data_IF_693717659150
#
_entry.id   IF_693717659150
#
_cell.length_a   1.000
_cell.length_b   1.000
_cell.length_c   1.000
_cell.angle_alpha   90.00
_cell.angle_beta   90.00
_cell.angle_gamma   90.00
#
_symmetry.space_group_name_H-M   'P 1'
#
loop_
_entity.id
_entity.type
_entity.pdbx_description
1 polymer ?
#
# COMPACT_ATOMS: atom_id res chain seq x y z
N UNK A 1 -17.34 16.75 7.86
CA UNK A 1 -16.36 16.76 8.63
C UNK A 1 -15.29 17.14 7.44
N UNK A 2 -15.17 18.47 7.54
CA UNK A 2 -13.22 18.91 6.53
C UNK A 2 -12.35 17.73 6.66
N UNK A 3 -12.02 17.09 5.22
CA UNK A 3 -11.07 16.13 5.32
C UNK A 3 -9.52 17.07 4.86
N UNK A 4 -9.33 17.91 5.63
CA UNK A 4 -7.90 18.78 5.54
C UNK A 4 -6.34 18.04 5.94
N UNK A 5 -6.66 16.82 6.73
CA UNK A 5 -5.27 16.19 6.55
C UNK A 5 -5.38 14.46 6.78
N UNK A 6 -4.21 13.82 6.94
CA UNK A 6 -4.29 13.13 6.67
C UNK A 6 -4.65 11.79 8.08
N UNK A 7 -5.05 12.59 9.32
CA UNK A 7 -5.62 12.41 10.79
C UNK A 7 -6.94 12.30 10.28
N UNK A 8 -7.71 12.87 9.81
CA UNK A 8 -8.85 13.45 9.53
C UNK A 8 -9.24 11.67 8.75
N UNK A 9 -8.50 11.58 7.58
CA UNK A 9 -9.13 10.48 6.84
C UNK A 9 -8.90 9.01 7.93
N UNK A 10 -7.86 9.19 8.64
CA UNK A 10 -7.38 7.98 9.53
C UNK A 10 -9.18 8.06 10.35
N UNK A 11 -8.93 9.36 10.86
CA UNK A 11 -10.33 9.47 11.69
C UNK A 11 -11.53 8.52 10.81
N UNK A 12 -11.83 8.83 9.56
CA UNK A 12 -13.19 8.25 8.76
C UNK A 12 -13.04 7.07 8.70
N UNK A 13 -11.62 6.19 8.44
CA UNK A 13 -10.98 4.94 8.34
C UNK A 13 -11.26 4.39 9.73
N UNK A 14 -11.52 5.16 11.02
CA UNK A 14 -11.48 4.66 12.11
C UNK A 14 -13.28 4.13 12.24
N UNK A 15 -13.98 5.42 11.58
CA UNK A 15 -15.07 5.46 12.24
C UNK A 15 -15.77 4.38 10.98
N UNK A 16 -15.31 4.46 10.32
CA UNK A 16 -16.24 3.16 9.08
C UNK A 16 -15.85 1.38 9.82
N UNK A 17 -14.53 1.46 10.02
CA UNK A 17 -14.44 0.20 10.62
C UNK A 17 -14.74 -0.14 11.69
N UNK A 18 -15.19 0.95 12.61
CA UNK A 18 -16.14 0.81 14.35
C UNK A 18 -17.09 -0.07 13.80
N UNK A 19 -17.52 -0.04 12.50
CA UNK A 19 -18.91 -0.72 12.36
C UNK A 19 -18.69 -2.33 12.69
N UNK A 20 -17.30 -2.78 12.81
CA UNK A 20 -17.00 -4.34 12.88
C UNK A 20 -17.14 -4.94 14.21
N UNK A 21 -17.93 -5.94 14.25
CA UNK A 21 -18.00 -6.69 15.47
C UNK A 21 -16.31 -6.72 16.20
N UNK A 22 -16.80 -6.90 17.41
CA UNK A 22 -15.43 -7.11 17.86
C UNK A 22 -14.81 -8.40 17.91
N UNK A 23 -13.60 -8.62 17.78
CA UNK A 23 -12.87 -9.97 17.86
C UNK A 23 -11.54 -9.81 18.75
N UNK A 24 -11.67 -11.09 19.63
CA UNK A 24 -10.44 -10.85 20.03
C UNK A 24 -8.88 -11.63 19.51
N UNK A 25 -9.68 -12.50 18.30
CA UNK A 25 -8.45 -13.42 17.45
C UNK A 25 -8.65 -13.08 16.06
N UNK A 26 -7.94 -13.14 15.04
CA UNK A 26 -8.24 -13.40 13.58
C UNK A 26 -7.49 -13.80 13.13
N UNK A 27 -7.73 -14.55 12.09
CA UNK A 27 -6.83 -15.00 10.64
C UNK A 27 -6.31 -13.74 9.71
N UNK A 28 -5.19 -13.10 9.42
CA UNK A 28 -5.13 -12.55 8.38
C UNK A 28 -4.44 -12.86 7.33
N UNK A 29 -4.97 -13.15 5.97
CA UNK A 29 -5.17 -13.64 4.66
C UNK A 29 -4.16 -12.55 3.64
N UNK A 30 -3.59 -12.61 2.65
CA UNK A 30 -3.40 -11.65 1.49
C UNK A 30 -2.02 -11.02 1.69
N UNK A 31 -1.12 -11.28 2.41
CA UNK A 31 -0.13 -10.32 2.49
C UNK A 31 1.22 -10.43 1.65
N UNK A 32 1.37 -9.00 1.12
CA UNK A 32 2.21 -9.06 0.01
C UNK A 32 3.58 -9.80 -0.02
N UNK A 33 3.64 -10.17 -1.20
CA UNK A 33 4.81 -11.37 -1.66
C UNK A 33 5.94 -10.87 -2.85
N UNK A 34 5.61 -9.81 -3.36
CA UNK A 34 5.96 -9.07 -4.34
C UNK A 34 6.28 -7.57 -3.79
N UNK A 35 7.29 -6.61 -4.46
CA UNK A 35 7.77 -6.05 -4.16
C UNK A 35 6.90 -4.35 -4.48
N UNK A 36 5.80 -4.47 -4.41
CA UNK A 36 5.25 -3.14 -4.84
C UNK A 36 4.87 -2.70 -3.54
N UNK A 37 5.35 -0.84 -2.94
CA UNK A 37 5.70 -0.32 -1.47
C UNK A 37 4.19 0.01 -1.16
N UNK A 38 3.47 0.48 -1.76
CA UNK A 38 1.58 0.23 -1.94
C UNK A 38 1.01 -0.89 -0.84
N UNK A 39 1.44 -1.86 -1.36
CA UNK A 39 0.64 -3.02 -0.45
C UNK A 39 1.29 -3.87 0.43
N UNK A 40 2.17 -3.22 0.46
CA UNK A 40 2.87 -2.92 2.17
C UNK A 40 2.97 -2.08 3.41
N UNK A 41 2.72 -1.07 2.40
CA UNK A 41 1.93 0.05 3.38
C UNK A 41 0.02 -0.40 3.75
N UNK A 42 -0.42 -0.86 3.00
CA UNK A 42 -1.66 -1.60 2.99
C UNK A 42 -1.48 -2.46 4.45
N UNK A 43 -0.63 -3.36 3.99
CA UNK A 43 -0.53 -4.67 4.73
C UNK A 43 0.11 -4.16 6.30
N UNK A 44 1.18 -3.01 6.71
CA UNK A 44 1.55 -2.75 7.89
C UNK A 44 0.29 -1.81 8.71
N UNK A 45 -0.57 -1.36 7.78
CA UNK A 45 -1.94 -0.41 8.27
C UNK A 45 -2.92 -1.75 9.15
N UNK A 46 -2.61 -3.08 7.89
CA UNK A 46 -3.84 -3.49 8.60
C UNK A 46 -3.20 -4.15 9.74
N UNK A 47 -2.21 -4.50 9.95
CA UNK A 47 -1.58 -5.23 11.30
C UNK A 47 -1.46 -4.54 12.54
N UNK A 48 -1.07 -3.05 12.17
CA UNK A 48 -1.25 -2.00 13.18
C UNK A 48 -2.77 -1.55 13.58
N UNK A 49 -3.60 -1.62 12.94
CA UNK A 49 -5.79 -1.21 13.06
C UNK A 49 -5.81 -2.44 14.09
N UNK A 50 -5.86 -3.75 13.58
CA UNK A 50 -6.04 -4.93 14.30
C UNK A 50 -5.01 -4.96 15.58
N UNK A 51 -4.18 -4.95 15.91
CA UNK A 51 -3.27 -5.31 16.94
C UNK A 51 -3.21 -3.96 17.80
N UNK A 52 -3.02 -2.32 17.65
CA UNK A 52 -3.16 -1.32 18.30
C UNK A 52 -4.48 -0.40 18.41
N UNK A 53 -5.44 -0.99 17.29
CA UNK A 53 -6.74 0.04 17.08
C UNK A 53 -7.62 -1.39 18.44
N UNK A 54 -7.98 -2.47 17.44
CA UNK A 54 -8.78 -3.33 17.50
C UNK A 54 -8.31 -4.42 19.18
N UNK A 55 -7.21 -4.38 19.60
CA UNK A 55 -6.48 -5.12 20.09
C UNK A 55 -6.86 -6.45 20.04
N UNK A 56 -6.91 -6.82 18.79
CA UNK A 56 -7.18 -8.06 18.04
C UNK A 56 -5.53 -9.24 18.03
N UNK A 57 -5.45 -10.42 18.05
CA UNK A 57 -4.45 -11.35 18.00
C UNK A 57 -4.28 -11.63 16.86
N UNK A 58 -3.58 -11.56 15.99
CA UNK A 58 -3.35 -12.50 14.74
C UNK A 58 -2.55 -13.63 14.97
N UNK A 59 -3.67 -14.73 15.06
CA UNK A 59 -3.44 -16.02 15.26
C UNK A 59 -2.43 -16.58 13.79
N UNK A 60 -2.96 -16.30 12.59
CA UNK A 60 -2.54 -16.95 11.48
C UNK A 60 -2.68 -15.73 10.47
N UNK A 61 -0.93 -15.50 9.53
CA UNK A 61 -1.03 -14.56 8.64
C UNK A 61 -0.17 -14.91 7.52
N UNK A 62 -0.85 -15.16 6.54
CA UNK A 62 -0.17 -15.86 5.19
C UNK A 62 -1.00 -14.62 3.68
N UNK A 63 0.21 -15.16 2.61
CA UNK A 63 -0.19 -15.23 1.76
C UNK A 63 -0.51 -16.15 0.81
N UNK A 64 -1.03 -16.08 -0.79
CA UNK A 64 -1.31 -17.38 -1.16
C UNK A 64 -0.63 -18.81 -1.24
N UNK A 65 0.98 -18.47 -1.63
CA UNK A 65 1.58 -19.39 -1.89
C UNK A 65 2.31 -19.88 -0.19
N UNK A 66 1.63 -19.73 1.06
CA UNK A 66 2.18 -19.81 2.39
C UNK A 66 0.51 -20.55 2.82
N UNK A 67 -0.22 -20.48 1.92
CA UNK A 67 -1.43 -20.92 3.20
C UNK A 67 -1.32 -22.56 3.02
N UNK A 68 -1.97 -22.98 3.74
CA UNK A 68 -2.37 -24.29 4.30
C UNK A 68 -3.44 -24.36 4.51
N UNK A 69 -4.91 -25.29 4.25
CA UNK A 69 -5.66 -25.69 4.36
C UNK A 69 -5.82 -26.63 5.69
N UNK A 70 -5.15 -27.42 5.77
CA UNK A 70 -4.96 -28.43 7.02
C UNK A 70 -4.83 -27.76 8.45
N UNK A 71 -3.81 -26.31 8.01
CA UNK A 71 -3.58 -26.07 9.21
C UNK A 71 -4.64 -25.38 9.77
N UNK A 72 -5.32 -24.21 8.99
CA UNK A 72 -6.30 -23.24 9.18
C UNK A 72 -7.59 -23.94 9.97
N UNK A 73 -7.78 -25.12 8.59
CA UNK A 73 -9.20 -26.45 9.27
C UNK A 73 -8.85 -26.66 11.21
N UNK A 74 -7.50 -26.56 11.75
CA UNK A 74 -7.14 -27.44 12.92
C UNK A 74 -6.87 -26.13 13.81
N UNK A 75 -7.38 -24.85 13.30
CA UNK A 75 -7.74 -23.43 14.02
C UNK A 75 -8.89 -23.22 14.55
N UNK A 76 -8.89 -22.81 15.80
CA UNK A 76 -9.81 -22.44 16.36
C UNK A 76 -10.91 -21.49 15.12
N UNK A 77 -12.50 -21.20 15.67
CA UNK A 77 -13.10 -20.24 14.59
C UNK A 77 -12.97 -19.40 14.86
N UNK A 78 -12.42 -18.10 14.47
CA UNK A 78 -12.09 -16.79 14.48
C UNK A 78 -12.00 -16.12 12.87
N UNK A 79 -12.56 -15.04 12.69
CA UNK A 79 -12.96 -14.34 11.71
C UNK A 79 -11.73 -14.78 10.70
N UNK A 80 -11.51 -14.59 9.49
CA UNK A 80 -11.01 -14.94 8.11
C UNK A 80 -10.92 -13.19 7.86
N UNK A 81 -10.02 -12.45 7.58
CA UNK A 81 -9.73 -10.83 7.01
C UNK A 81 -8.79 -11.40 5.72
N UNK A 82 -8.98 -10.99 4.49
CA UNK A 82 -8.26 -10.33 3.46
C UNK A 82 -7.67 -9.07 4.17
N UNK A 83 -6.80 -9.01 3.52
CA UNK A 83 -5.68 -7.58 3.20
C UNK A 83 -6.36 -6.65 2.39
N UNK A 84 -6.79 -5.34 2.36
CA UNK A 84 -6.93 -4.55 1.27
C UNK A 84 -6.16 -3.94 -0.13
N UNK A 85 -6.63 -3.55 -0.62
CA UNK A 85 -5.88 -3.53 -2.15
C UNK A 85 -6.60 -2.97 -3.44
N UNK A 86 -5.97 -3.54 -4.60
CA UNK A 86 -6.45 -3.41 -5.56
C UNK A 86 -6.97 -4.61 -6.47
N UNK A 87 -6.77 -5.89 -5.76
CA UNK A 87 -6.59 -7.60 -6.31
C UNK A 87 -8.08 -7.76 -5.97
N UNK A 88 -9.09 -7.17 -6.00
CA UNK A 88 -10.93 -7.81 -6.20
C UNK A 88 -11.26 -7.42 -7.86
N UNK A 89 -10.81 -8.19 -8.74
CA UNK A 89 -10.77 -8.44 -9.90
C UNK A 89 -10.57 -9.39 -11.01
N UNK A 90 -10.63 -9.80 -12.45
CA UNK A 90 -10.22 -10.32 -13.11
C UNK A 90 -8.72 -9.95 -13.61
N UNK A 91 -7.92 -9.02 -13.23
CA UNK A 91 -6.62 -8.33 -13.44
C UNK A 91 -5.46 -9.76 -12.71
N UNK A 92 -5.84 -10.09 -11.77
CA UNK A 92 -5.07 -10.69 -10.63
C UNK A 92 -5.79 -12.23 -10.31
N UNK A 93 -6.10 -12.89 -11.49
CA UNK A 93 -6.65 -14.43 -11.10
C UNK A 93 -6.45 -15.27 -9.91
N UNK A 94 -4.99 -15.20 -9.80
CA UNK A 94 -4.33 -16.14 -8.44
C UNK A 94 -5.07 -15.60 -7.01
N UNK A 95 -5.02 -14.11 -7.17
CA UNK A 95 -5.43 -13.62 -5.67
C UNK A 95 -7.27 -13.36 -5.79
N UNK A 96 -7.87 -13.40 -6.64
CA UNK A 96 -9.26 -13.36 -6.84
C UNK A 96 -9.70 -15.30 -6.48
N UNK A 97 -9.10 -16.09 -7.23
CA UNK A 97 -9.41 -17.52 -6.82
C UNK A 97 -9.03 -17.72 -5.99
N UNK A 98 -8.31 -17.59 -5.03
CA UNK A 98 -7.51 -17.50 -3.40
C UNK A 98 -8.92 -17.24 -2.77
N UNK A 99 -9.32 -16.25 -3.11
CA UNK A 99 -10.17 -15.32 -2.18
C UNK A 99 -11.39 -15.92 -2.33
N UNK A 100 -12.16 -16.89 -3.78
CA UNK A 100 -13.29 -17.34 -3.89
C UNK A 100 -13.38 -18.47 -2.97
N UNK A 101 -12.24 -19.34 -3.04
CA UNK A 101 -11.74 -20.20 -2.35
C UNK A 101 -12.02 -20.42 -0.69
N UNK A 102 -11.38 -19.50 -0.12
CA UNK A 102 -11.65 -19.17 1.41
C UNK A 102 -12.97 -19.03 1.61
N UNK A 103 -13.86 -18.30 0.81
CA UNK A 103 -15.53 -17.52 0.75
C UNK A 103 -15.86 -19.27 0.71
N UNK A 104 -15.73 -19.61 -0.45
CA UNK A 104 -16.51 -21.18 -0.42
C UNK A 104 -16.29 -22.04 0.66
N UNK A 105 -14.92 -22.18 1.23
CA UNK A 105 -14.92 -23.28 1.89
C UNK A 105 -15.38 -22.99 3.46
N UNK A 106 -14.75 -21.95 4.02
CA UNK A 106 -14.72 -21.44 5.50
C UNK A 106 -16.29 -20.45 5.53
N UNK A 107 -17.23 -21.25 5.64
CA UNK A 107 -18.83 -20.92 5.84
C UNK A 107 -18.55 -20.76 7.65
N UNK A 108 -18.10 -21.19 8.01
CA UNK A 108 -18.97 -21.69 9.76
C UNK A 108 -17.88 -20.18 10.45
N UNK A 109 -17.95 -19.39 9.98
CA UNK A 109 -17.13 -18.23 10.66
C UNK A 109 -17.57 -16.93 9.67
N UNK A 110 -16.97 -15.36 10.21
CA UNK A 110 -17.20 -14.31 9.66
C UNK A 110 -15.59 -14.31 8.70
N UNK A 111 -16.48 -13.42 7.54
CA UNK A 111 -15.34 -12.96 6.44
C UNK A 111 -15.35 -11.71 6.46
N UNK A 112 -14.08 -10.92 6.32
CA UNK A 112 -13.76 -9.29 6.31
C UNK A 112 -13.15 -8.95 5.20
N UNK A 113 -13.64 -8.75 4.27
CA UNK A 113 -12.05 -7.89 2.96
C UNK A 113 -12.13 -6.42 3.53
N UNK A 114 -11.15 -6.27 4.22
CA UNK A 114 -10.31 -4.81 3.86
C UNK A 114 -10.73 -3.77 3.00
N UNK A 115 -10.48 -2.36 2.80
CA UNK A 115 -11.01 -1.69 1.24
C UNK A 115 -9.92 -2.21 0.37
N UNK A 116 -10.98 -2.79 -0.83
CA UNK A 116 -11.02 -2.84 -2.08
C UNK A 116 -11.07 -2.01 -3.35
N UNK A 117 -10.44 -1.46 -4.41
CA UNK A 117 -10.75 -1.44 -5.27
C UNK A 117 -11.20 -2.46 -5.95
N UNK A 118 -12.86 -2.77 -6.71
CA UNK A 118 -13.38 -3.92 -7.51
C UNK A 118 -13.43 -3.38 -9.06
N UNK A 119 -12.60 -4.13 -9.25
CA UNK A 119 -12.93 -3.81 -11.38
C UNK A 119 -12.52 -5.56 -11.82
N UNK A 120 -13.49 -5.85 -12.84
CA UNK A 120 -13.58 -6.71 -13.86
C UNK A 120 -13.45 -6.17 -14.84
N UNK A 121 -12.59 -6.51 -16.04
CA UNK A 121 -13.04 -6.52 -17.19
C UNK A 121 -13.99 -7.09 -18.17
N UNK A 122 -14.30 -8.73 -17.50
CA UNK A 122 -15.60 -9.13 -18.27
C UNK A 122 -16.57 -9.25 -17.14
N UNK A 123 -17.86 -8.35 -17.62
CA UNK A 123 -18.64 -8.74 -16.76
C UNK A 123 -19.39 -9.45 -16.09
N UNK A 124 -19.24 -11.13 -16.95
CA UNK A 124 -19.50 -11.98 -16.67
C UNK A 124 -18.52 -12.79 -15.37
N UNK A 125 -17.11 -12.47 -15.58
CA UNK A 125 -16.02 -12.90 -14.58
C UNK A 125 -16.87 -12.48 -13.26
N UNK A 126 -17.33 -10.98 -13.11
CA UNK A 126 -18.32 -10.51 -11.89
C UNK A 126 -19.54 -11.14 -11.49
N UNK A 127 -19.90 -11.66 -12.11
CA UNK A 127 -21.31 -12.39 -11.82
C UNK A 127 -20.59 -13.43 -11.14
N UNK A 128 -20.00 -14.50 -11.98
CA UNK A 128 -19.21 -15.57 -11.04
C UNK A 128 -18.73 -15.11 -10.28
N UNK A 129 -18.13 -14.08 -9.82
CA UNK A 129 -17.41 -13.77 -8.55
C UNK A 129 -18.58 -13.28 -7.29
N UNK A 130 -19.54 -12.42 -7.67
CA UNK A 130 -20.86 -12.12 -7.17
C UNK A 130 -21.76 -13.16 -6.19
N UNK A 131 -21.85 -14.41 -7.33
CA UNK A 131 -22.33 -15.75 -7.18
C UNK A 131 -21.68 -16.35 -5.54
N UNK A 132 -20.53 -17.10 -5.77
CA UNK A 132 -19.40 -16.87 -4.64
C UNK A 132 -19.31 -16.23 -3.20
N UNK A 133 -19.47 -14.61 -3.69
CA UNK A 133 -19.57 -13.82 -2.29
C UNK A 133 -20.76 -13.44 -1.43
N UNK A 134 -22.35 -13.65 -2.59
CA UNK A 134 -23.52 -14.03 -2.15
C UNK A 134 -23.89 -15.08 -1.21
N UNK A 135 -23.36 -16.61 -1.99
CA UNK A 135 -23.21 -17.53 -1.16
C UNK A 135 -22.92 -17.33 0.05
N UNK A 136 -22.30 -16.62 1.02
CA UNK A 136 -21.35 -16.63 2.20
C UNK A 136 -22.57 -16.22 3.01
N UNK A 137 -22.23 -17.02 4.63
CA UNK A 137 -23.83 -16.73 5.20
C UNK A 137 -23.16 -14.92 6.28
N UNK A 138 -22.37 -14.91 6.40
CA UNK A 138 -21.81 -13.85 7.17
C UNK A 138 -20.13 -13.09 6.27
N UNK A 139 -20.50 -12.45 5.09
CA UNK A 139 -19.19 -11.58 4.31
C UNK A 139 -19.45 -10.02 4.66
N UNK A 140 -18.12 -9.90 5.21
CA UNK A 140 -18.27 -7.98 5.14
C UNK A 140 -17.32 -7.47 3.97
N UNK A 141 -17.36 -6.29 3.42
CA UNK A 141 -16.69 -6.21 2.03
C UNK A 141 -16.43 -4.73 2.21
N UNK A 142 -15.16 -4.02 2.45
CA UNK A 142 -14.77 -2.71 2.54
C UNK A 142 -14.44 -2.31 1.04
N UNK A 143 -14.96 -1.28 0.35
CA UNK A 143 -14.48 -0.41 -0.80
C UNK A 143 -14.08 0.65 -0.35
N UNK A 144 -12.85 1.06 -1.04
CA UNK A 144 -11.93 2.09 -1.24
C UNK A 144 -12.33 3.63 -1.85
N UNK A 145 -13.31 3.14 -2.97
CA UNK A 145 -13.93 4.30 -3.60
C UNK A 145 -15.21 3.97 -4.20
N UNK A 146 -15.56 5.58 -4.55
CA UNK A 146 -17.16 5.84 -5.16
C UNK A 146 -17.63 4.03 -6.07
N UNK A 147 -16.73 4.28 -7.37
CA UNK A 147 -17.28 3.27 -8.36
C UNK A 147 -17.54 1.79 -7.69
N UNK A 148 -15.98 1.30 -6.84
CA UNK A 148 -16.63 0.44 -6.38
C UNK A 148 -17.21 0.27 -5.62
N UNK A 149 -17.76 0.65 -4.56
CA UNK A 149 -18.91 0.50 -3.51
C UNK A 149 -20.03 0.42 -4.55
N UNK A 150 -20.78 1.33 -5.70
CA UNK A 150 -21.68 0.65 -6.30
C UNK A 150 -21.39 -0.37 -7.31
N UNK A 151 -20.25 -0.17 -7.63
CA UNK A 151 -20.47 -1.99 -8.15
C UNK A 151 -20.98 -3.35 -7.52
N UNK A 152 -20.59 -2.98 -5.72
CA UNK A 152 -20.46 -3.90 -4.55
C UNK A 152 -22.10 -3.92 -4.24
N UNK A 153 -22.84 -2.92 -4.16
CA UNK A 153 -24.27 -3.11 -3.93
C UNK A 153 -24.95 -3.01 -4.58
N UNK A 154 -24.86 -2.71 -5.63
CA UNK A 154 -25.35 -3.51 -7.56
C UNK A 154 -25.48 -5.09 -7.38
N UNK A 155 -24.26 -5.89 -6.88
CA UNK A 155 -23.87 -6.72 -7.18
C UNK A 155 -23.81 -8.23 -5.79
N UNK A 156 -23.67 -7.70 -5.02
CA UNK A 156 -23.53 -8.03 -3.82
C UNK A 156 -24.71 -8.38 -2.54
N UNK A 157 -25.35 -8.60 -2.93
CA UNK A 157 -26.95 -8.46 -2.29
C UNK A 157 -26.91 -9.26 -0.50
N UNK A 158 -26.14 -10.31 -0.55
CA UNK A 158 -26.48 -10.98 0.84
C UNK A 158 -24.88 -10.19 1.85
N UNK A 159 -23.90 -9.89 1.03
CA UNK A 159 -22.76 -9.31 1.95
C UNK A 159 -22.95 -7.78 2.56
N UNK A 160 -22.46 -7.63 3.32
CA UNK A 160 -22.88 -6.23 4.30
C UNK A 160 -20.92 -5.45 3.72
N UNK A 161 -21.87 -4.21 2.82
CA UNK A 161 -20.70 -3.69 2.26
C UNK A 161 -20.93 -2.18 2.69
N UNK A 162 -19.75 -1.82 2.96
CA UNK A 162 -19.14 -0.51 3.43
C UNK A 162 -17.52 0.09 3.10
N UNK A 163 -18.31 1.55 2.64
CA UNK A 163 -16.99 2.39 2.33
C UNK A 163 -15.98 3.08 3.39
N UNK A 164 -15.18 2.94 2.90
CA UNK A 164 -13.85 3.14 3.88
C UNK A 164 -12.22 3.53 2.74
N UNK A 165 -12.02 4.57 3.89
CA UNK A 165 -10.21 5.44 3.00
C UNK A 165 -9.65 3.59 2.94
N UNK A 166 -8.78 3.86 2.30
CA UNK A 166 -7.41 2.69 2.30
C UNK A 166 -6.80 2.72 3.53
N UNK A 167 -6.42 1.04 3.81
CA UNK A 167 -5.86 0.61 5.15
C UNK A 167 -4.42 1.31 5.20
N UNK A 168 -3.72 2.06 4.06
CA UNK A 168 -2.04 2.67 4.58
C UNK A 168 -2.85 4.11 5.48
N UNK A 169 -3.83 4.28 5.38
CA UNK A 169 -4.11 5.92 6.10
C UNK A 169 -4.10 5.27 7.62
N UNK A 170 -3.76 3.93 8.17
CA UNK A 170 -3.50 3.74 9.72
C UNK A 170 -2.26 4.79 9.80
N UNK A 171 -1.15 4.86 9.04
CA UNK A 171 -0.19 5.30 9.08
C UNK A 171 -0.24 6.44 9.28
N UNK A 172 -1.14 7.38 9.57
CA UNK A 172 -1.13 8.80 9.57
C UNK A 172 -1.00 9.17 11.04
N UNK A 173 0.36 9.74 11.27
CA UNK A 173 0.86 10.52 12.47
C UNK A 173 2.06 9.35 12.70
N UNK A 174 2.74 8.41 11.90
CA UNK A 174 3.79 7.90 12.07
C UNK A 174 4.77 8.91 11.76
N UNK A 175 5.97 8.98 13.31
CA UNK A 175 7.61 9.63 13.23
C UNK A 175 7.53 8.94 12.19
N UNK A 176 8.19 10.30 11.02
CA UNK A 176 9.65 9.37 9.90
C UNK A 176 10.75 10.65 10.26
N UNK A 177 10.96 11.02 11.79
CA UNK A 177 12.00 11.92 12.18
C UNK A 177 13.24 11.47 11.82
N UNK A 178 13.28 10.45 12.19
CA UNK A 178 15.07 9.21 11.52
C UNK A 178 15.35 9.43 10.28
N UNK A 179 14.70 9.87 9.52
CA UNK A 179 14.51 9.60 8.06
C UNK A 179 14.51 11.18 7.31
N UNK A 180 15.83 11.43 7.36
CA UNK A 180 16.12 12.83 6.54
C UNK A 180 17.45 12.87 5.71
N UNK A 181 16.59 12.51 4.05
CA UNK A 181 17.52 12.70 3.11
C UNK A 181 18.11 14.03 2.76
N UNK A 182 19.89 13.94 2.17
CA UNK A 182 19.87 15.55 1.54
C UNK A 182 18.09 15.69 0.79
N UNK A 183 17.55 16.73 1.38
CA UNK A 183 16.35 17.55 -0.03
C UNK A 183 17.37 17.88 -1.19
N UNK A 184 16.88 17.20 -2.53
CA UNK A 184 16.92 17.97 -3.51
C UNK A 184 16.40 18.94 -4.25
N UNK A 185 16.42 20.12 -4.78
CA UNK A 185 15.60 20.86 -5.46
C UNK A 185 15.07 20.70 -7.19
N UNK A 186 14.03 19.10 -6.75
CA UNK A 186 13.87 18.06 -8.21
C UNK A 186 12.54 17.91 -7.13
N UNK A 187 11.81 17.63 -8.56
CA UNK A 187 10.56 17.18 -8.66
C UNK A 187 10.23 15.40 -9.03
N UNK A 188 9.72 14.59 -8.49
CA UNK A 188 9.83 12.98 -8.55
C UNK A 188 8.59 12.61 -9.17
N UNK A 189 8.53 12.50 -10.40
CA UNK A 189 7.68 12.03 -11.34
C UNK A 189 7.62 10.42 -10.80
N UNK A 190 6.66 9.53 -10.18
CA UNK A 190 6.46 8.36 -9.84
C UNK A 190 5.60 8.24 -10.67
N UNK A 191 5.67 7.14 -11.69
CA UNK A 191 5.15 7.15 -13.17
C UNK A 191 5.54 5.33 -12.66
N UNK A 192 4.03 4.35 -13.38
CA UNK A 192 4.32 3.22 -13.21
C UNK A 192 5.05 2.83 -14.56
N UNK A 193 5.32 1.29 -14.47
CA UNK A 193 6.05 0.99 -15.48
C UNK A 193 5.49 -0.53 -16.45
N UNK A 194 4.23 -0.98 -15.49
CA UNK A 194 3.45 -2.01 -15.89
C UNK A 194 2.36 -2.07 -16.34
N UNK A 195 1.44 -3.17 -16.41
CA UNK A 195 0.24 -3.61 -17.22
C UNK A 195 -0.50 -2.53 -16.89
N UNK A 196 -0.36 -1.70 -15.30
CA UNK A 196 -1.59 -0.95 -15.34
C UNK A 196 -1.69 0.20 -15.89
N UNK A 197 -0.24 0.81 -16.55
CA UNK A 197 -0.04 1.43 -17.69
C UNK A 197 -1.13 0.98 -18.86
N UNK A 198 -2.31 2.23 -19.74
CA UNK A 198 -2.31 2.28 -20.71
C UNK A 198 -1.84 3.28 -21.82
N UNK A 199 -1.11 2.75 -22.86
CA UNK A 199 -0.27 3.27 -23.81
C UNK A 199 -0.61 5.01 -24.06
N UNK A 200 -0.91 5.91 -23.72
CA UNK A 200 -0.93 7.76 -24.10
C UNK A 200 -0.09 8.15 -23.31
N UNK A 201 0.89 9.04 -23.98
CA UNK A 201 0.86 10.38 -22.90
C UNK A 201 1.45 10.85 -22.08
N UNK A 202 2.89 10.28 -21.05
CA UNK A 202 2.94 10.83 -20.44
C UNK A 202 4.89 11.50 -20.62
N UNK A 203 5.46 10.91 -22.15
CA UNK A 203 6.05 11.35 -22.57
C UNK A 203 6.79 12.81 -22.66
N UNK A 204 6.15 13.24 -23.33
CA UNK A 204 6.39 14.39 -23.67
C UNK A 204 6.55 15.92 -22.52
N UNK A 205 5.62 15.05 -21.97
CA UNK A 205 5.82 16.78 -20.50
C UNK A 205 6.99 16.50 -19.61
N UNK A 206 7.88 15.77 -19.77
CA UNK A 206 9.22 15.77 -18.52
C UNK A 206 10.23 16.24 -19.25
N UNK A 207 9.95 16.83 -20.57
CA UNK A 207 11.06 18.16 -20.94
C UNK A 207 10.87 19.73 -20.53
N UNK A 208 10.04 19.80 -20.47
CA UNK A 208 9.47 21.39 -19.98
C UNK A 208 9.45 21.54 -18.24
N UNK A 209 9.42 20.74 -17.31
CA UNK A 209 9.30 20.80 -16.12
C UNK A 209 11.16 20.69 -15.53
N UNK A 210 11.70 21.63 -14.76
CA UNK A 210 12.76 21.44 -14.50
C UNK A 210 13.15 21.02 -13.76
N UNK A 211 14.25 20.21 -13.78
CA UNK A 211 15.15 19.00 -12.46
C UNK A 211 13.87 17.76 -12.18
N UNK A 212 13.40 17.66 -13.08
CA UNK A 212 12.57 16.44 -13.13
C UNK A 212 13.41 15.19 -13.22
N UNK A 213 12.74 14.55 -11.96
CA UNK A 213 13.45 12.97 -11.67
C UNK A 213 12.23 12.08 -12.43
N UNK A 214 12.35 11.17 -12.92
CA UNK A 214 11.35 9.85 -13.78
C UNK A 214 12.30 8.73 -13.00
N UNK A 215 10.94 8.34 -11.79
CA UNK A 215 11.36 6.77 -11.27
C UNK A 215 10.27 5.98 -11.25
N UNK A 216 10.39 5.14 -11.11
CA UNK A 216 9.12 4.07 -10.05
C UNK A 216 9.87 3.86 -8.95
N UNK A 217 9.11 2.99 -8.19
CA UNK A 217 9.81 2.71 -6.35
C UNK A 217 10.96 1.78 -6.96
N UNK A 218 11.89 2.94 -5.99
CA UNK A 218 13.23 2.35 -5.87
C UNK A 218 13.35 0.75 -4.97
N UNK A 219 12.78 0.28 -4.35
CA UNK A 219 12.68 -1.24 -4.10
C UNK A 219 12.85 -1.79 -4.93
N UNK A 220 12.84 -1.93 -6.22
CA UNK A 220 12.22 -2.75 -7.48
C UNK A 220 13.88 -3.18 -7.53
N UNK A 221 14.97 -2.12 -7.68
CA UNK A 221 16.14 -1.93 -8.08
C UNK A 221 17.09 -2.88 -6.68
N UNK A 222 16.83 -2.91 -5.12
CA UNK A 222 17.01 -3.64 -4.49
C UNK A 222 17.36 -4.72 -4.32
N UNK A 223 16.09 -5.46 -4.47
CA UNK A 223 15.79 -6.97 -4.57
C UNK A 223 16.23 -7.47 -5.54
N UNK A 224 16.29 -7.11 -6.82
CA UNK A 224 16.66 -8.09 -7.98
C UNK A 224 18.41 -8.09 -7.68
N UNK A 225 19.07 -7.99 -6.58
CA UNK A 225 20.04 -8.12 -6.40
C UNK A 225 20.87 -9.17 -5.29
N UNK A 226 19.51 -9.12 -4.21
CA UNK A 226 19.88 -10.01 -3.06
C UNK A 226 18.86 -10.97 -3.21
N UNK A 227 18.01 -11.20 -4.06
CA UNK A 227 17.36 -12.82 -4.54
C UNK A 227 18.26 -14.04 -5.35
N UNK A 228 18.97 -13.00 -6.32
CA UNK A 228 19.83 -13.93 -6.87
C UNK A 228 21.62 -14.46 -6.46
N UNK A 229 21.50 -13.81 -5.16
CA UNK A 229 23.11 -14.26 -4.41
C UNK A 229 22.77 -14.99 -3.28
N UNK A 230 22.06 -15.81 -2.56
CA UNK A 230 21.95 -16.44 -1.23
C UNK A 230 22.11 -17.86 -1.92
N UNK A 231 23.68 -17.91 -2.13
CA UNK A 231 24.50 -19.61 -1.87
C UNK A 231 25.76 -19.02 -1.61
N UNK A 232 26.11 -19.20 -0.51
CA UNK A 232 27.56 -19.18 0.19
C UNK A 232 27.96 -19.13 1.22
N UNK A 233 28.28 -19.62 2.49
CA UNK A 233 28.39 -18.90 3.57
C UNK A 233 29.72 -18.38 4.11
N UNK A 234 30.36 -17.59 3.75
CA UNK A 234 31.49 -16.94 4.15
C UNK A 234 31.66 -16.04 3.95
N UNK A 235 30.46 -15.09 3.44
CA UNK A 235 29.82 -13.73 3.87
C UNK A 235 29.63 -12.58 5.15
N UNK A 236 29.99 -13.70 6.07
CA UNK A 236 29.49 -13.68 7.78
C UNK A 236 30.87 -13.34 8.37
N UNK A 237 31.94 -13.55 8.25
CA UNK A 237 33.08 -13.77 8.60
C UNK A 237 34.14 -12.29 8.64
N UNK A 238 33.24 -11.26 7.83
CA UNK A 238 34.55 -9.64 7.47
C UNK A 238 33.75 -9.11 8.31
N UNK A 239 34.49 -8.50 9.49
CA UNK A 239 33.95 -7.33 10.36
C UNK A 239 34.61 -6.18 9.85
N UNK A 240 33.75 -4.82 10.18
CA UNK A 240 33.97 -3.38 10.04
C UNK A 240 33.34 -2.70 8.51
N UNK A 241 34.12 -1.62 8.15
CA UNK A 241 33.98 -0.58 7.16
C UNK A 241 33.81 -1.43 5.93
N UNK A 242 35.08 -2.42 5.66
CA UNK A 242 35.02 -3.43 4.69
C UNK A 242 33.09 -3.98 3.75
N UNK A 243 32.94 -3.99 4.99
CA UNK A 243 31.27 -4.47 4.42
C UNK A 243 30.57 -3.10 4.09
N UNK A 244 31.02 -2.07 4.40
CA UNK A 244 30.20 -0.80 4.24
C UNK A 244 30.96 -0.33 3.16
N UNK A 245 32.07 -0.37 2.60
CA UNK A 245 32.76 -0.08 0.90
C UNK A 245 31.78 -1.38 0.56
N UNK A 246 31.98 -2.30 0.43
CA UNK A 246 31.62 -3.39 -0.68
C UNK A 246 29.84 -3.40 -0.91
N UNK A 247 29.12 -2.47 0.34
CA UNK A 247 27.69 -2.75 -0.33
C UNK A 247 27.48 -1.67 -1.12
N UNK A 248 28.67 -0.35 -0.76
CA UNK A 248 28.48 0.36 -1.95
C UNK A 248 29.07 0.51 -2.96
N UNK A 249 30.24 -0.15 -2.55
CA UNK A 249 31.07 -0.19 -3.78
C UNK A 249 30.68 -1.60 -5.33
N UNK A 250 30.15 -2.77 -4.71
CA UNK A 250 29.41 -3.92 -5.42
C UNK A 250 28.12 -3.45 -5.82
N UNK A 251 27.48 -3.18 -4.79
CA UNK A 251 26.19 -3.22 -5.04
C UNK A 251 25.26 -1.89 -5.64
N UNK A 252 25.79 -0.68 -5.07
CA UNK A 252 26.06 1.09 -5.80
C UNK A 252 24.62 1.24 -5.63
N UNK A 253 23.74 1.14 -4.82
CA UNK A 253 22.85 1.43 -4.14
C UNK A 253 22.10 2.10 -3.18
N UNK A 254 23.41 2.41 -2.08
CA UNK A 254 23.15 3.21 -0.89
C UNK A 254 23.96 4.24 -0.74
N UNK A 255 23.74 5.36 -0.36
CA UNK A 255 24.81 6.19 0.18
C UNK A 255 24.78 5.87 0.86
N UNK A 256 25.88 5.99 1.90
CA UNK A 256 26.39 5.95 3.51
C UNK A 256 25.55 6.65 4.59
N UNK A 257 24.97 7.78 3.90
CA UNK A 257 23.74 8.44 4.88
C UNK A 257 22.62 7.21 4.84
N UNK A 258 21.54 7.01 3.51
CA UNK A 258 20.90 6.47 3.52
C UNK A 258 20.91 4.98 4.20
N UNK A 259 22.43 3.93 4.59
CA UNK A 259 22.34 2.83 4.89
C UNK A 259 22.43 3.19 6.48
N UNK A 260 22.93 4.24 7.13
CA UNK A 260 22.67 4.38 8.30
C UNK A 260 21.16 4.81 8.89
N UNK A 261 20.19 5.68 8.26
CA UNK A 261 19.19 5.90 8.19
C UNK A 261 18.23 4.62 8.63
N UNK A 262 18.70 3.93 7.38
CA UNK A 262 17.97 2.29 7.31
C UNK A 262 17.88 1.39 8.31
N UNK A 263 19.35 1.44 9.00
CA UNK A 263 20.09 0.83 10.30
C UNK A 263 19.14 1.40 10.99
N UNK A 264 18.81 2.71 11.30
CA UNK A 264 18.22 2.90 12.21
C UNK A 264 16.80 3.43 12.07
N UNK A 265 16.14 3.01 11.11
CA UNK A 265 14.91 2.64 11.01
C UNK A 265 14.76 0.83 11.50
N UNK A 266 15.34 0.39 11.16
CA UNK A 266 15.45 -1.40 11.14
C UNK A 266 15.47 -1.71 12.77
N UNK A 267 16.01 -0.75 13.39
CA UNK A 267 16.30 -1.59 14.67
C UNK A 267 16.27 -0.75 15.89
N UNK A 268 15.64 0.57 15.82
CA UNK A 268 15.66 1.57 16.77
C UNK A 268 14.08 2.44 16.67
N UNK A 269 13.42 2.16 15.45
CA UNK A 269 12.23 2.58 15.45
C UNK A 269 11.22 2.23 16.71
N UNK A 270 10.22 2.87 16.87
CA UNK A 270 8.87 2.22 17.94
C UNK A 270 8.62 0.91 17.60
N UNK A 271 7.99 1.04 16.14
CA UNK A 271 7.36 -0.08 15.73
C UNK A 271 8.37 -1.14 15.57
N UNK A 272 9.51 -1.56 15.14
CA UNK A 272 10.19 -2.77 15.13
C UNK A 272 10.07 -3.23 15.87
N UNK A 273 9.86 -2.92 17.26
CA UNK A 273 9.70 -4.06 18.11
C UNK A 273 8.59 -4.80 18.42
N UNK A 274 7.93 -4.01 17.84
CA UNK A 274 6.36 -4.59 17.69
C UNK A 274 6.38 -5.56 16.24
N UNK A 275 6.86 -4.99 15.33
CA UNK A 275 6.55 -6.06 14.15
C UNK A 275 7.78 -7.31 14.43
N UNK A 276 8.51 -7.10 15.21
CA UNK A 276 9.51 -8.72 15.64
C UNK A 276 8.61 -9.64 16.03
N UNK A 277 7.41 -8.84 17.38
CA UNK A 277 7.06 -9.73 17.91
C UNK A 277 5.57 -10.66 17.78
N UNK A 278 4.91 -10.31 16.31
CA UNK A 278 3.93 -10.19 15.88
C UNK A 278 4.23 -11.44 14.68
N UNK A 279 2.72 -12.15 14.57
CA UNK A 279 2.99 -13.31 13.71
C UNK A 279 3.49 -12.64 12.56
N UNK A 280 3.58 -13.64 11.64
CA UNK A 280 4.60 -13.35 10.16
C UNK A 280 5.83 -12.24 10.23
N UNK A 281 6.47 -12.48 11.31
CA UNK A 281 7.04 -11.38 11.70
C UNK A 281 8.58 -11.04 10.40
N UNK A 282 8.72 -11.95 9.85
CA UNK A 282 9.53 -11.69 8.39
C UNK A 282 9.19 -10.86 7.34
N UNK A 283 7.51 -11.18 7.27
CA UNK A 283 7.28 -10.37 6.00
C UNK A 283 6.78 -9.07 6.67
N UNK A 284 6.42 -8.62 7.84
CA UNK A 284 6.18 -7.35 8.48
C UNK A 284 7.27 -6.68 8.57
N UNK A 285 9.10 -7.05 9.08
CA UNK A 285 9.79 -6.22 8.54
C UNK A 285 10.81 -6.31 7.58
N UNK A 286 10.29 -7.35 6.25
CA UNK A 286 10.73 -6.54 4.74
C UNK A 286 9.68 -5.39 4.67
N UNK A 287 8.45 -5.49 4.65
CA UNK A 287 7.33 -4.23 4.42
C UNK A 287 7.69 -3.03 5.32
N UNK A 288 7.90 -3.45 6.39
CA UNK A 288 8.43 -2.30 7.11
C UNK A 288 9.88 -1.54 6.58
N UNK A 289 11.04 -2.44 6.10
CA UNK A 289 12.38 -1.71 5.19
C UNK A 289 11.89 -1.19 3.97
N UNK A 290 10.30 -1.86 3.21
CA UNK A 290 10.01 -1.36 2.44
C UNK A 290 9.37 0.17 2.63
N UNK A 291 8.72 0.38 3.29
CA UNK A 291 8.06 1.78 3.87
C UNK A 291 9.17 2.46 3.75
N UNK A 292 10.41 2.48 4.38
CA UNK A 292 11.84 3.21 4.73
C UNK A 292 12.08 3.46 3.24
N UNK A 293 12.24 2.67 2.23
CA UNK A 293 12.70 2.78 1.07
C UNK A 293 11.83 3.83 0.49
N UNK A 294 10.20 4.13 0.12
CA UNK A 294 9.37 4.70 -0.12
C UNK A 294 9.44 6.04 0.50
N UNK A 295 10.05 6.26 1.64
CA UNK A 295 9.95 7.36 2.43
C UNK A 295 11.34 8.23 2.04
N UNK A 296 11.91 7.37 2.04
CA UNK A 296 13.22 8.26 1.90
C UNK A 296 13.33 8.38 0.35
N UNK A 297 13.19 7.60 -0.59
CA UNK A 297 12.66 8.58 -1.96
C UNK A 297 12.02 9.63 -1.63
N UNK A 298 10.76 9.46 -1.20
CA UNK A 298 9.94 10.76 -1.26
C UNK A 298 10.51 12.05 -0.86
N UNK A 299 11.25 11.97 0.79
CA UNK A 299 11.77 13.36 1.43
C UNK A 299 12.62 13.58 0.35
N UNK A 300 13.67 13.20 -0.47
CA UNK A 300 14.34 13.70 -1.19
C UNK A 300 13.72 14.55 -2.15
N UNK A 301 12.65 14.43 -2.46
CA UNK A 301 12.45 15.46 -3.51
C UNK A 301 11.28 16.54 -2.90
N UNK A 302 10.55 17.89 -3.98
CA UNK A 302 10.29 18.51 -3.22
C UNK A 302 9.00 18.61 -3.60
N UNK A 303 8.06 18.36 -4.49
CA UNK A 303 7.23 17.74 -5.06
C UNK A 303 7.61 16.10 -5.82
N UNK A 304 6.29 15.71 -5.20
CA UNK A 304 6.15 14.17 -6.25
C UNK A 304 4.47 14.36 -6.80
N UNK A 305 4.97 13.75 -8.26
CA UNK A 305 3.90 14.19 -9.50
C UNK A 305 3.72 12.47 -9.35
N UNK A 306 2.66 11.86 -9.44
CA UNK A 306 2.37 10.03 -9.52
C UNK A 306 0.69 10.28 -10.36
N UNK A 307 0.71 8.91 -10.81
CA UNK A 307 -0.41 8.80 -11.33
C UNK A 307 -0.67 6.80 -10.75
N UNK A 308 0.16 6.46 -9.07
CA UNK A 308 0.01 5.52 -8.33
C UNK A 308 -1.14 5.83 -7.65
N UNK A 309 -2.00 5.59 -7.12
CA UNK A 309 -2.79 5.30 -5.77
C UNK A 309 -2.05 5.63 -4.52
N UNK A 310 -1.16 4.82 -4.64
CA UNK A 310 -0.26 4.96 -2.76
C UNK A 310 1.42 5.70 -3.14
N UNK A 311 1.49 6.19 -4.34
CA UNK A 311 2.53 7.60 -4.19
C UNK A 311 1.47 8.64 -3.87
N UNK A 312 0.21 8.70 -4.33
CA UNK A 312 -0.37 10.19 -3.61
C UNK A 312 -0.83 9.74 -2.25
N UNK A 313 -1.49 8.52 -1.71
CA UNK A 313 -1.08 8.31 -0.16
C UNK A 313 -0.08 8.36 0.31
N UNK A 314 1.10 7.74 0.22
CA UNK A 314 2.19 7.82 0.87
C UNK A 314 2.73 9.74 0.83
N UNK A 315 2.53 10.27 -0.83
CA UNK A 315 2.66 11.94 -0.50
C UNK A 315 1.89 12.35 0.54
N UNK A 316 0.15 11.52 0.81
CA UNK A 316 -0.41 12.69 1.71
C UNK A 316 -0.26 12.38 2.99
N UNK A 317 0.63 11.09 3.39
CA UNK A 317 0.84 10.42 4.68
C UNK A 317 2.00 11.57 5.64
N UNK A 318 2.97 11.96 4.41
CA UNK A 318 3.89 12.56 4.67
C UNK A 318 3.92 14.07 4.50
N UNK A 319 2.99 14.33 4.41
CA UNK A 319 2.43 15.82 4.26
C UNK A 319 3.53 16.76 2.97
N UNK A 320 3.77 15.68 2.21
CA UNK A 320 4.54 16.36 1.10
C UNK A 320 3.79 17.00 -0.50
N UNK A 321 4.00 17.69 -0.86
CA UNK A 321 3.32 18.63 -1.61
C UNK A 321 2.96 17.69 -2.79
N UNK A 322 2.07 17.19 -3.61
CA UNK A 322 2.06 16.46 -4.38
C UNK A 322 0.92 16.51 -5.81
N UNK A 323 1.25 16.76 -7.22
CA UNK A 323 0.19 16.58 -8.06
C UNK A 323 -0.48 14.95 -8.02
N UNK A 324 -1.32 15.14 -8.32
CA UNK A 324 -2.06 13.61 -8.45
C UNK A 324 -2.80 13.17 -10.05
N UNK A 325 -2.47 12.94 -10.59
CA UNK A 325 -2.79 12.11 -12.23
C UNK A 325 -3.97 11.21 -11.94
N UNK A 326 -4.95 10.79 -13.52
CA UNK A 326 -5.74 9.92 -13.22
C UNK A 326 -4.79 8.77 -13.40
N UNK A 327 -5.28 7.84 -13.49
CA UNK A 327 -5.12 6.41 -13.81
C UNK A 327 -5.99 5.91 -15.05
N UNK A 328 -5.71 4.67 -15.39
CA UNK A 328 -6.28 3.88 -16.27
C UNK A 328 -7.83 2.98 -15.22
N UNK A 329 -9.17 3.58 -15.88
CA UNK A 329 -10.68 3.63 -15.35
C UNK A 329 -10.98 4.13 -14.62
N UNK A 330 -10.04 5.72 -14.08
CA UNK A 330 -11.23 6.29 -13.26
C UNK A 330 -11.05 5.96 -11.55
N UNK A 331 -10.22 5.28 -11.12
CA UNK A 331 -9.90 4.99 -9.74
C UNK A 331 -9.27 5.80 -8.58
N UNK A 332 -7.95 6.46 -9.39
CA UNK A 332 -7.39 7.49 -8.94
C UNK A 332 -8.44 9.09 -8.64
N UNK A 333 -9.26 8.80 -9.80
CA UNK A 333 -9.90 9.89 -9.22
C UNK A 333 -11.07 9.84 -8.50
N UNK A 334 -11.96 8.73 -8.01
CA UNK A 334 -12.65 8.24 -7.55
C UNK A 334 -11.91 8.12 -6.01
N UNK A 335 -11.02 7.61 -6.08
CA UNK A 335 -10.43 7.63 -4.30
C UNK A 335 -9.83 9.23 -3.98
N UNK A 336 -9.60 9.91 -5.24
CA UNK A 336 -9.61 11.35 -4.92
C UNK A 336 -10.77 12.38 -4.33
N UNK A 337 -11.66 12.07 -5.11
CA UNK A 337 -13.17 12.62 -4.51
C UNK A 337 -13.80 12.55 -3.71
N UNK A 338 -13.69 10.69 -3.32
CA UNK A 338 -14.05 10.10 -1.77
C UNK A 338 -13.45 10.48 -0.68
N UNK A 339 -12.00 11.11 -1.04
CA UNK A 339 -11.33 10.98 0.49
C UNK A 339 -10.75 12.08 0.50
N UNK A 340 -9.59 12.67 -0.61
CA UNK A 340 -8.19 13.49 -0.54
C UNK A 340 -8.68 14.76 -1.04
N UNK A 341 -10.15 15.16 -1.56
CA UNK A 341 -10.07 15.97 -2.32
C UNK A 341 -10.38 17.70 -1.94
N UNK A 342 -10.06 17.54 -0.55
CA UNK A 342 -9.77 18.71 0.12
C UNK A 342 -8.56 18.61 1.19
N UNK A 343 -7.33 17.92 0.59
CA UNK A 343 -6.13 17.98 1.22
C UNK A 343 -5.24 19.21 0.31
N UNK A 344 -4.62 20.27 1.30
CA UNK A 344 -4.67 21.41 0.39
C UNK A 344 -3.46 21.47 -0.90
N UNK A 345 -2.31 20.63 0.01
CA UNK A 345 -1.11 19.80 -0.21
C UNK A 345 -1.13 19.24 -1.75
N UNK A 346 -2.16 18.72 -2.01
CA UNK A 346 -2.76 17.89 -3.24
C UNK A 346 -3.35 18.63 -4.53
N UNK A 347 -3.14 18.24 -5.35
CA UNK A 347 -3.99 18.62 -6.86
C UNK A 347 -4.11 17.70 -7.69
N UNK A 348 -5.23 17.52 -8.20
CA UNK A 348 -5.57 16.47 -8.96
C UNK A 348 -5.83 17.29 -10.54
N UNK A 349 -5.03 16.89 -11.55
CA UNK A 349 -4.46 17.21 -12.92
C UNK A 349 -5.57 16.05 -14.02
N UNK A 350 -6.00 16.63 -14.46
CA UNK A 350 -6.72 15.61 -15.54
C UNK A 350 -6.02 15.75 -16.98
N UNK A 351 -5.79 16.94 -17.22
CA UNK A 351 -5.26 17.82 -18.71
C UNK A 351 -4.22 17.62 -18.59
N UNK A 352 -3.02 17.02 -19.21
CA UNK A 352 -1.44 16.90 -18.86
C UNK A 352 -1.01 18.46 -19.06
N UNK A 353 -1.69 19.06 -19.82
CA UNK A 353 -1.44 21.13 -20.67
C UNK A 353 -1.26 21.59 -19.19
N UNK A 354 -2.19 21.37 -18.19
CA UNK A 354 -2.12 22.37 -17.00
C UNK A 354 -1.10 21.88 -15.86
N UNK A 355 -0.13 20.71 -16.41
CA UNK A 355 1.16 20.07 -15.29
C UNK A 355 2.10 20.98 -15.07
N UNK A 356 2.48 21.51 -16.20
CA UNK A 356 3.48 22.65 -15.98
C UNK A 356 3.61 23.68 -15.10
N UNK A 357 2.16 24.89 -15.49
CA UNK A 357 1.34 25.38 -14.64
C UNK A 357 1.26 24.91 -13.05
N UNK A 358 1.10 24.13 -12.86
CA UNK A 358 0.49 23.77 -11.30
C UNK A 358 1.53 23.29 -10.62
N UNK A 359 2.54 22.83 -11.49
CA UNK A 359 4.30 22.45 -10.77
C UNK A 359 4.40 23.51 -10.04
N UNK A 360 4.70 24.82 -11.39
CA UNK A 360 5.22 26.21 -10.90
C UNK A 360 4.28 26.57 -9.45
N UNK A 361 2.59 26.58 -9.73
CA UNK A 361 1.96 27.11 -8.62
C UNK A 361 2.25 26.42 -6.84
N UNK A 362 2.17 24.51 -7.61
CA UNK A 362 2.69 23.89 -6.77
C UNK A 362 4.08 24.29 -5.76
N UNK A 363 5.14 24.59 -6.23
CA UNK A 363 6.40 24.97 -5.78
C UNK A 363 6.72 26.13 -5.50
N UNK A 364 5.51 27.08 -5.56
CA UNK A 364 5.86 28.34 -4.89
C UNK A 364 4.63 28.51 -3.98
N UNK A 365 3.55 27.94 -3.81
CA UNK A 365 2.87 27.63 -2.91
C UNK A 365 3.53 26.93 -1.41
N UNK A 366 3.91 25.99 -1.59
CA UNK A 366 5.11 25.39 -1.04
C UNK A 366 6.66 25.34 -0.67
N UNK A 367 7.06 26.46 -0.30
CA UNK A 367 8.54 26.93 -0.78
C UNK A 367 9.83 25.73 0.71
N UNK A 368 10.95 25.44 0.44
CA UNK A 368 11.81 25.01 1.31
C UNK A 368 11.57 25.15 2.58
#
# INVERSE_FOLDING_TARGET
MTISTPKNVKEILHNSLGELDKFEECILLDNPDHYNIGDHLIWLGSVLFLTDTLKTKIKYATGINGFSDASLKKMDKCPIIFNGGGALGDLYEGFQNFRESIIENYRDRPIIIFPQTIYFRNPENLKKAAKVFNSHPNLTLFTRDQVSYEIAIQNLWNCRVIKAPDMAFQMAGLSTDSIQPAQEDSSLYLCRKDQELKTTSNLSLSSQIKNLVLEDWVSDRWTLRTTKQLSKGWYWRIPGLVRIIREVYERGLATPKEWLSRQNWKYFHTNTAKFKTTHNSQINLASWGLMHSGIYQFKRHRLIITNRLHGHILSTLLEIPHIFLPNSYYKNEAFYEAWTSQIPFCRFIKDPSELEVAVEEMLESYPL
#
